data_IF_573833737601
#
_entry.id   IF_573833737601
#
_cell.length_a   1.000
_cell.length_b   1.000
_cell.length_c   1.000
_cell.angle_alpha   90.00
_cell.angle_beta   90.00
_cell.angle_gamma   90.00
#
_symmetry.space_group_name_H-M   'P 1'
#
loop_
_entity.id
_entity.type
_entity.pdbx_description
1 polymer ?
#
# COMPACT_ATOMS: atom_id res chain seq x y z
N UNK A 1 -21.78 5.65 -7.72
CA UNK A 1 -22.35 4.26 -6.08
C UNK A 1 -21.07 4.00 -5.32
N UNK A 2 -21.62 4.29 -4.17
CA UNK A 2 -20.25 3.55 -2.70
C UNK A 2 -20.43 2.04 -3.44
N UNK A 3 -18.96 2.04 -3.15
CA UNK A 3 -18.65 0.23 -2.86
C UNK A 3 -19.62 -0.19 -1.93
N UNK A 4 -19.46 -1.47 -2.37
CA UNK A 4 -20.28 -2.58 -0.93
C UNK A 4 -19.58 -2.59 0.18
N UNK A 5 -19.80 -2.69 1.30
CA UNK A 5 -19.07 -2.33 2.85
C UNK A 5 -17.88 -3.64 2.33
N UNK A 6 -18.76 -5.27 2.46
CA UNK A 6 -17.93 -6.11 1.98
C UNK A 6 -16.81 -6.32 0.44
N UNK A 7 -16.47 -5.51 -0.44
CA UNK A 7 -15.74 -5.43 -1.16
C UNK A 7 -14.63 -5.24 -1.11
N UNK A 8 -14.62 -4.23 0.26
CA UNK A 8 -13.19 -3.11 1.02
C UNK A 8 -12.21 -4.49 0.56
N UNK A 9 -11.18 -3.55 -0.09
CA UNK A 9 -10.16 -4.57 0.35
C UNK A 9 -9.32 -5.16 1.58
N UNK A 10 -9.45 -6.25 2.37
CA UNK A 10 -8.66 -6.72 3.31
C UNK A 10 -7.74 -6.78 4.06
N UNK A 11 -6.72 -7.21 2.71
CA UNK A 11 -5.45 -7.41 3.01
C UNK A 11 -4.66 -6.11 2.15
N UNK A 12 -3.70 -5.72 2.46
CA UNK A 12 -3.49 -4.59 1.79
C UNK A 12 -2.05 -4.27 1.77
N UNK A 13 -1.40 -4.22 0.33
CA UNK A 13 0.05 -4.71 0.18
C UNK A 13 0.64 -2.95 0.54
N UNK A 14 1.49 -2.83 1.35
CA UNK A 14 2.26 -1.39 1.27
C UNK A 14 3.65 -1.43 0.37
N UNK A 15 3.73 -0.98 -0.79
CA UNK A 15 5.07 -0.04 -0.84
C UNK A 15 6.06 -0.05 0.26
N UNK A 16 7.50 0.09 -0.34
CA UNK A 16 8.52 1.04 0.32
C UNK A 16 8.48 2.50 0.56
N UNK A 17 7.90 2.69 -0.73
CA UNK A 17 7.85 4.43 -0.95
C UNK A 17 6.44 4.95 -0.17
N UNK A 18 5.52 4.30 0.18
CA UNK A 18 4.09 4.48 1.06
C UNK A 18 5.26 4.51 2.51
N UNK A 19 5.54 3.09 2.89
CA UNK A 19 6.39 3.22 4.20
C UNK A 19 7.29 4.54 4.62
N UNK A 20 8.11 4.73 3.19
CA UNK A 20 8.56 5.93 3.88
C UNK A 20 8.12 6.97 3.78
N UNK A 21 6.95 7.21 2.85
CA UNK A 21 6.15 8.29 3.00
C UNK A 21 5.42 8.91 4.72
N UNK A 22 5.33 7.49 5.30
CA UNK A 22 4.45 7.33 6.55
C UNK A 22 5.00 8.00 7.41
N UNK A 23 6.71 7.53 7.24
CA UNK A 23 7.85 8.10 8.42
C UNK A 23 7.97 9.84 7.88
N UNK A 24 8.28 10.30 6.71
CA UNK A 24 8.82 11.69 6.56
C UNK A 24 7.80 12.40 6.68
N UNK A 25 6.45 11.85 6.86
CA UNK A 25 5.14 13.37 7.08
C UNK A 25 4.53 12.60 8.57
N UNK A 26 5.17 11.55 9.43
CA UNK A 26 4.51 10.97 10.34
C UNK A 26 3.96 12.02 11.53
N UNK A 27 4.76 12.68 11.87
CA UNK A 27 4.22 14.42 12.24
C UNK A 27 2.70 14.94 12.02
N UNK A 28 2.64 14.95 10.92
CA UNK A 28 1.35 15.09 10.39
C UNK A 28 0.34 14.50 10.22
N UNK A 29 0.47 13.23 9.67
CA UNK A 29 -0.02 12.38 9.80
C UNK A 29 -0.83 11.76 10.98
N UNK A 30 0.02 11.71 12.74
CA UNK A 30 -0.56 11.20 13.47
C UNK A 30 -0.43 12.42 14.85
N UNK A 31 0.14 13.36 14.51
CA UNK A 31 0.23 14.45 15.38
C UNK A 31 -0.42 15.27 15.07
N UNK A 32 -0.71 15.39 13.64
CA UNK A 32 -1.36 16.86 12.90
C UNK A 32 -0.41 18.09 13.22
N UNK A 33 0.76 17.99 13.17
CA UNK A 33 1.72 19.10 13.27
C UNK A 33 1.77 19.44 11.66
N UNK A 34 1.74 21.04 11.48
CA UNK A 34 1.88 21.63 10.01
C UNK A 34 3.15 21.45 9.14
N UNK A 35 2.72 20.94 7.99
CA UNK A 35 3.90 20.51 7.02
C UNK A 35 4.18 22.45 6.96
N UNK A 36 5.45 22.54 6.51
CA UNK A 36 6.67 24.07 6.59
C UNK A 36 5.78 24.24 5.05
N UNK A 37 5.43 25.37 4.82
CA UNK A 37 4.86 25.70 3.15
C UNK A 37 6.05 25.65 1.97
N UNK A 38 7.60 25.27 2.23
CA UNK A 38 8.76 25.14 1.56
C UNK A 38 8.95 24.00 1.27
N UNK A 39 8.25 23.09 1.79
CA UNK A 39 8.26 21.21 1.79
C UNK A 39 8.04 20.81 0.16
N UNK A 40 8.44 20.04 -0.41
CA UNK A 40 8.85 19.69 -1.67
C UNK A 40 7.25 19.00 -2.06
N UNK A 41 6.32 18.08 -1.05
CA UNK A 41 5.29 17.51 -1.41
C UNK A 41 4.01 18.91 -1.76
N UNK A 42 4.18 20.13 -1.48
CA UNK A 42 3.46 21.34 -1.89
C UNK A 42 3.52 21.33 -3.61
N UNK A 43 4.68 20.77 -4.05
CA UNK A 43 4.92 20.88 -5.65
C UNK A 43 4.46 19.30 -6.04
N UNK A 44 4.24 18.12 -5.47
CA UNK A 44 3.55 17.25 -6.19
C UNK A 44 2.18 17.32 -5.95
N UNK A 45 1.65 17.34 -7.42
CA UNK A 45 -0.09 18.11 -7.54
C UNK A 45 -1.13 17.10 -6.54
N UNK A 46 -0.24 16.18 -6.18
CA UNK A 46 -1.50 15.40 -5.11
C UNK A 46 -0.76 14.49 -4.23
N UNK A 47 -0.24 15.53 -3.69
CA UNK A 47 1.28 15.20 -2.31
C UNK A 47 0.37 15.19 -1.30
N UNK A 48 -0.16 16.76 -0.96
CA UNK A 48 -0.80 16.50 0.18
C UNK A 48 -1.89 16.14 0.26
N UNK A 49 -2.68 16.31 -1.31
CA UNK A 49 -3.74 15.30 -0.97
C UNK A 49 -4.18 13.61 -0.61
N UNK A 50 -2.89 13.18 -0.71
CA UNK A 50 -2.34 11.95 -0.63
C UNK A 50 -2.18 11.80 1.03
N UNK A 51 -1.52 12.90 1.76
CA UNK A 51 -0.79 12.67 2.97
C UNK A 51 -2.36 12.97 3.96
N UNK A 52 -3.26 13.85 3.44
CA UNK A 52 -4.71 14.54 4.36
C UNK A 52 -5.38 12.55 4.46
N UNK A 53 -5.11 12.12 3.02
CA UNK A 53 -6.11 10.60 2.99
C UNK A 53 -4.98 9.63 3.89
N UNK A 54 -3.93 9.68 4.06
CA UNK A 54 -2.95 8.52 4.39
C UNK A 54 -3.42 9.17 6.10
N UNK A 55 -3.38 10.15 6.62
CA UNK A 55 -4.03 10.66 7.42
C UNK A 55 -5.30 9.99 8.53
N UNK A 56 -6.45 9.96 7.13
CA UNK A 56 -7.69 10.18 7.80
C UNK A 56 -7.86 8.49 7.86
N UNK A 57 -6.58 7.51 6.89
CA UNK A 57 -6.87 6.18 6.99
C UNK A 57 -6.43 5.41 8.58
N UNK A 58 -5.47 6.03 8.86
CA UNK A 58 -4.86 5.41 9.96
C UNK A 58 -5.51 6.60 11.04
N UNK A 59 -5.97 7.66 11.13
CA UNK A 59 -6.67 7.71 12.32
C UNK A 59 -7.95 6.66 12.52
N UNK A 60 -8.45 6.00 11.80
CA UNK A 60 -9.83 4.76 11.85
C UNK A 60 -8.92 3.67 11.62
N UNK A 61 -7.83 3.67 11.63
CA UNK A 61 -7.32 2.04 11.37
C UNK A 61 -7.37 1.22 12.73
N UNK A 62 -6.89 1.48 13.67
CA UNK A 62 -7.63 0.83 14.76
C UNK A 62 -9.02 -0.21 15.03
N UNK A 63 -10.02 0.09 14.34
CA UNK A 63 -11.31 0.11 14.02
C UNK A 63 -11.20 -0.75 12.87
N UNK A 64 -10.32 -0.67 11.62
CA UNK A 64 -11.08 -0.69 10.47
C UNK A 64 -10.66 -2.71 10.29
N UNK A 65 -11.31 -3.13 9.59
CA UNK A 65 -10.95 -4.53 9.00
C UNK A 65 -10.39 -5.31 7.97
N UNK A 66 -8.68 -4.33 8.06
CA UNK A 66 -7.94 -4.75 7.02
C UNK A 66 -6.27 -4.44 7.68
N UNK A 67 -5.71 -5.56 6.76
CA UNK A 67 -4.47 -5.73 6.83
C UNK A 67 -3.47 -5.01 6.52
N UNK A 68 -2.26 -4.61 6.92
CA UNK A 68 -1.09 -3.76 6.07
C UNK A 68 -0.42 -5.36 6.44
N UNK A 69 -0.04 -5.44 4.86
CA UNK A 69 1.08 -6.34 4.18
C UNK A 69 2.45 -5.71 4.04
N UNK A 70 3.83 -5.97 4.20
CA UNK A 70 5.06 -5.70 4.03
C UNK A 70 5.47 -6.88 3.39
N UNK A 71 6.43 -7.03 2.35
CA UNK A 71 7.10 -8.27 2.50
C UNK A 71 8.41 -8.24 2.16
N UNK A 72 9.19 -9.13 2.18
CA UNK A 72 10.32 -9.28 2.31
C UNK A 72 11.39 -8.25 0.97
N UNK A 73 10.59 -8.20 0.23
CA UNK A 73 10.85 -7.25 -0.79
C UNK A 73 11.08 -5.96 -0.55
N UNK A 74 9.53 -5.18 0.28
CA UNK A 74 9.52 -4.09 0.50
C UNK A 74 11.15 -3.59 1.70
N UNK A 75 11.06 -4.75 2.51
CA UNK A 75 12.65 -4.55 3.33
C UNK A 75 13.82 -4.23 2.90
N UNK A 76 14.18 -5.70 1.56
CA UNK A 76 15.06 -4.99 1.24
C UNK A 76 15.35 -3.40 0.26
N UNK A 77 14.52 -3.22 -0.34
CA UNK A 77 14.48 -2.14 -1.25
C UNK A 77 14.42 -1.28 0.00
N UNK A 78 14.17 -1.10 1.32
CA UNK A 78 14.27 0.38 2.62
C UNK A 78 16.12 0.01 2.91
N UNK A 79 16.22 -1.37 3.40
CA UNK A 79 17.83 -1.68 3.50
C UNK A 79 18.78 -1.23 2.86
N UNK A 80 18.36 -0.88 1.32
CA UNK A 80 19.12 -1.13 0.06
C UNK A 80 19.41 0.79 0.11
N UNK A 81 18.52 1.63 0.69
CA UNK A 81 18.60 2.56 1.31
C UNK A 81 19.45 3.17 2.28
N UNK A 82 19.86 2.45 3.21
CA UNK A 82 21.21 2.92 3.90
C UNK A 82 20.77 3.43 5.03
N UNK A 83 18.82 3.58 5.57
CA UNK A 83 18.33 4.55 6.33
C UNK A 83 17.92 4.04 7.87
N UNK A 84 18.67 4.00 8.51
CA UNK A 84 18.17 2.90 10.13
C UNK A 84 16.69 3.67 10.41
N UNK A 85 16.24 4.69 10.26
CA UNK A 85 15.32 4.25 11.34
C UNK A 85 14.07 4.03 10.42
N UNK A 86 14.52 4.66 8.90
CA UNK A 86 12.98 3.84 7.95
C UNK A 86 13.18 2.09 8.28
N UNK A 87 14.36 1.55 8.47
CA UNK A 87 14.24 0.29 8.79
C UNK A 87 13.61 -0.46 9.99
N UNK A 88 13.58 0.48 10.67
CA UNK A 88 13.05 0.68 12.06
C UNK A 88 11.06 0.23 12.01
N UNK A 89 11.23 1.65 11.46
CA UNK A 89 9.28 1.34 11.29
C UNK A 89 8.58 0.47 10.25
N UNK A 90 9.74 0.10 9.52
CA UNK A 90 9.07 -1.21 8.33
C UNK A 90 9.60 -2.89 9.33
N UNK A 91 9.95 -2.50 10.23
CA UNK A 91 10.20 -3.52 11.41
C UNK A 91 8.75 -3.98 12.03
N UNK A 92 8.55 -2.68 12.29
CA UNK A 92 6.92 -2.60 13.39
C UNK A 92 5.88 -2.91 12.23
N UNK A 93 5.70 -2.78 10.95
CA UNK A 93 4.76 -3.34 10.36
C UNK A 93 4.96 -4.85 9.58
N UNK A 94 6.46 -5.01 9.91
CA UNK A 94 6.38 -6.52 9.08
C UNK A 94 6.36 -7.35 10.51
N UNK A 95 6.75 -7.35 11.78
CA UNK A 95 5.86 -7.90 12.61
C UNK A 95 4.12 -8.42 12.88
N UNK A 96 3.78 -7.27 12.53
CA UNK A 96 2.18 -7.26 12.57
C UNK A 96 1.84 -8.02 10.90
N UNK A 97 2.47 -8.04 10.03
CA UNK A 97 2.35 -8.69 8.74
C UNK A 97 2.76 -10.42 9.18
N UNK A 98 4.01 -10.92 9.94
CA UNK A 98 3.98 -12.31 9.86
C UNK A 98 2.89 -13.01 10.97
N UNK A 99 2.31 -11.99 11.94
CA UNK A 99 1.06 -12.58 12.62
C UNK A 99 0.33 -12.96 11.80
N UNK A 100 -0.31 -11.92 10.69
CA UNK A 100 -1.41 -11.81 10.02
C UNK A 100 -0.76 -13.10 8.82
N UNK A 101 0.01 -13.33 8.57
CA UNK A 101 0.35 -14.65 7.18
C UNK A 101 0.42 -15.88 7.85
N UNK A 102 0.91 -15.92 8.87
CA UNK A 102 0.88 -17.28 9.57
C UNK A 102 0.07 -18.21 9.52
N UNK A 103 -1.74 -18.05 9.21
CA UNK A 103 -3.28 -18.36 9.57
C UNK A 103 -3.18 -18.72 7.94
N UNK A 104 -3.14 -17.42 6.74
CA UNK A 104 -3.62 -17.75 5.70
C UNK A 104 -2.78 -17.20 4.74
N UNK A 105 -1.59 -17.57 4.27
CA UNK A 105 -0.05 -16.82 3.67
C UNK A 105 -0.19 -17.89 2.53
N UNK A 106 1.01 -18.20 1.98
CA UNK A 106 1.24 -18.08 0.30
C UNK A 106 0.19 -20.01 0.14
N UNK A 107 -0.10 -20.05 -1.21
CA UNK A 107 -0.80 -21.11 -1.93
C UNK A 107 -0.27 -21.52 -3.19
N UNK A 108 -0.39 -22.43 -3.45
CA UNK A 108 -0.11 -23.00 -4.92
C UNK A 108 -0.76 -21.98 -5.82
N UNK A 109 -1.93 -21.56 -5.95
CA UNK A 109 -2.07 -20.77 -6.56
C UNK A 109 -2.47 -18.93 -6.40
N UNK A 110 -1.71 -18.73 -5.58
CA UNK A 110 -0.89 -17.63 -5.49
C UNK A 110 0.04 -17.18 -6.18
N UNK A 111 1.04 -18.59 -5.62
CA UNK A 111 2.31 -18.33 -6.82
C UNK A 111 2.12 -18.30 -8.51
N UNK A 112 1.11 -19.57 -8.78
CA UNK A 112 1.15 -19.44 -10.16
C UNK A 112 0.70 -18.51 -10.74
N UNK A 113 -0.46 -17.79 -10.07
CA UNK A 113 -0.68 -15.85 -10.22
C UNK A 113 -0.18 -15.34 -10.41
N UNK A 114 1.10 -15.17 -9.26
CA UNK A 114 2.37 -14.17 -8.94
C UNK A 114 3.25 -14.43 -10.23
N UNK A 115 3.69 -16.03 -10.68
CA UNK A 115 4.47 -16.17 -11.77
C UNK A 115 3.76 -15.68 -13.26
N UNK A 116 2.54 -15.09 -13.47
CA UNK A 116 2.31 -14.40 -14.57
C UNK A 116 3.14 -13.07 -15.13
N UNK A 117 3.28 -12.64 -13.69
CA UNK A 117 4.33 -11.26 -14.06
C UNK A 117 5.49 -11.15 -14.57
N UNK A 118 5.64 -12.64 -15.37
CA UNK A 118 6.96 -13.37 -16.09
C UNK A 118 6.44 -13.04 -17.70
N UNK A 119 5.24 -13.15 -17.74
CA UNK A 119 4.68 -13.19 -18.92
C UNK A 119 5.46 -11.92 -19.58
N UNK A 120 5.46 -11.95 -21.29
CA UNK A 120 5.89 -10.84 -21.91
C UNK A 120 4.98 -9.72 -21.72
N UNK A 121 3.31 -9.48 -21.71
CA UNK A 121 2.37 -8.41 -22.25
C UNK A 121 3.07 -7.62 -20.57
N UNK A 122 3.69 -7.99 -19.58
CA UNK A 122 3.98 -7.31 -18.21
C UNK A 122 5.38 -6.67 -18.33
N UNK A 123 6.12 -6.17 -19.92
CA UNK A 123 7.16 -5.96 -19.78
C UNK A 123 7.37 -4.55 -19.44
N UNK A 124 6.00 -3.98 -19.51
CA UNK A 124 5.90 -2.28 -19.52
C UNK A 124 6.43 -2.02 -17.99
N UNK A 125 5.97 -2.82 -17.53
CA UNK A 125 6.49 -2.88 -15.15
C UNK A 125 8.06 -2.59 -15.14
N UNK A 126 8.69 -2.01 -14.54
CA UNK A 126 9.84 -1.91 -14.14
C UNK A 126 9.76 -3.79 -13.12
N UNK A 127 11.41 -4.14 -13.22
CA UNK A 127 11.62 -5.30 -12.16
C UNK A 127 11.49 -5.47 -11.07
N UNK A 128 11.35 -3.96 -10.54
CA UNK A 128 10.83 -3.66 -9.10
C UNK A 128 9.50 -3.89 -8.81
N UNK A 129 8.83 -3.48 -9.94
CA UNK A 129 7.29 -3.01 -9.74
C UNK A 129 6.84 -4.56 -9.99
N UNK A 130 7.18 -5.47 -10.63
CA UNK A 130 6.79 -6.78 -10.68
C UNK A 130 7.35 -7.40 -9.69
N UNK A 131 8.12 -7.47 -9.11
CA UNK A 131 8.79 -8.52 -7.96
C UNK A 131 7.80 -7.72 -7.20
N UNK A 132 7.36 -6.57 -6.65
CA UNK A 132 6.37 -6.52 -5.04
C UNK A 132 5.40 -6.68 -5.47
N UNK A 133 4.50 -6.47 -6.65
CA UNK A 133 3.26 -7.34 -6.62
C UNK A 133 3.34 -8.17 -7.08
N UNK A 134 4.35 -9.32 -7.32
CA UNK A 134 4.12 -10.87 -7.04
C UNK A 134 4.31 -10.95 -6.14
N UNK A 135 4.98 -10.03 -5.12
CA UNK A 135 5.00 -10.43 -3.43
C UNK A 135 3.72 -9.99 -2.54
N UNK A 136 3.00 -9.31 -3.60
CA UNK A 136 1.44 -8.89 -2.67
C UNK A 136 0.69 -10.08 -3.55
N UNK A 137 1.00 -10.49 -4.52
CA UNK A 137 -0.11 -11.70 -4.76
C UNK A 137 0.12 -13.16 -4.26
N UNK A 138 1.78 -13.38 -4.29
CA UNK A 138 1.78 -14.51 -3.37
C UNK A 138 1.46 -14.52 -1.92
N UNK A 139 1.27 -13.07 -1.45
CA UNK A 139 0.68 -12.78 -0.25
C UNK A 139 -0.52 -12.88 0.13
N UNK A 140 -1.22 -12.81 -1.08
CA UNK A 140 -2.93 -12.93 -1.37
C UNK A 140 -3.90 -11.68 -1.31
N UNK A 141 -2.67 -10.53 -1.01
CA UNK A 141 -3.20 -9.20 -0.81
C UNK A 141 -4.14 -8.93 -1.97
N UNK A 142 -5.35 -8.21 -1.40
CA UNK A 142 -6.76 -7.90 -2.01
C UNK A 142 -6.15 -6.32 -3.02
N UNK A 143 -5.64 -5.75 -2.74
CA UNK A 143 -5.09 -4.51 -2.99
C UNK A 143 -3.49 -4.10 -3.10
N UNK A 144 -2.65 -3.54 -3.75
CA UNK A 144 -1.56 -2.74 -3.49
C UNK A 144 -1.51 -1.11 -3.32
N UNK A 145 -1.29 -0.92 -2.07
CA UNK A 145 -1.50 0.73 -2.22
C UNK A 145 -0.02 1.38 -2.70
N UNK A 146 -0.14 2.63 -2.92
CA UNK A 146 0.93 3.38 -3.42
C UNK A 146 1.00 4.90 -3.38
N UNK A 147 1.67 5.53 -3.43
CA UNK A 147 1.91 7.07 -3.11
C UNK A 147 2.48 7.54 -4.58
N UNK A 148 3.08 6.42 -5.32
CA UNK A 148 3.56 6.88 -6.28
C UNK A 148 2.52 6.69 -7.90
N UNK A 149 2.80 7.31 -9.17
CA UNK A 149 2.09 7.03 -9.84
C UNK A 149 1.99 6.42 -11.11
N UNK A 150 3.25 5.65 -11.25
CA UNK A 150 3.29 4.32 -12.22
C UNK A 150 2.39 3.68 -12.30
N UNK A 151 2.24 2.95 -11.43
CA UNK A 151 1.06 1.64 -10.93
C UNK A 151 -0.07 2.03 -10.93
N UNK A 152 -0.78 3.38 -10.64
CA UNK A 152 -2.17 3.59 -10.89
C UNK A 152 -2.47 3.95 -12.15
N UNK A 153 -1.66 4.39 -12.74
CA UNK A 153 -1.64 4.54 -14.49
C UNK A 153 -1.68 3.49 -15.43
N UNK A 154 -1.47 2.20 -14.83
CA UNK A 154 -1.98 0.44 -15.42
C UNK A 154 -2.43 -0.07 -14.71
N UNK A 155 -3.07 0.90 -13.60
CA UNK A 155 -4.20 -0.47 -12.74
C UNK A 155 -4.88 -1.11 -13.63
N UNK A 156 -5.78 -0.46 -14.80
CA UNK A 156 -6.61 -1.09 -15.25
C UNK A 156 -6.55 -2.43 -15.84
N UNK A 157 -5.27 -2.49 -16.83
CA UNK A 157 -4.99 -3.90 -17.63
C UNK A 157 -4.48 -4.89 -16.02
N UNK A 158 -3.60 -4.14 -15.33
CA UNK A 158 -3.10 -5.18 -13.74
C UNK A 158 -4.66 -5.58 -13.09
N UNK A 159 -5.14 -4.81 -12.73
CA UNK A 159 -6.61 -5.47 -12.19
C UNK A 159 -7.46 -6.31 -12.76
N UNK A 160 -7.23 -6.23 -13.92
CA UNK A 160 -8.06 -6.92 -15.22
C UNK A 160 -7.59 -8.48 -15.39
N UNK A 161 -6.34 -8.67 -15.11
CA UNK A 161 -5.25 -9.88 -15.80
C UNK A 161 -4.80 -10.41 -14.25
N UNK A 162 -5.06 -9.94 -13.25
CA UNK A 162 -4.76 -10.60 -11.67
C UNK A 162 -5.78 -10.52 -10.42
N UNK A 163 -6.51 -9.39 -10.93
CA UNK A 163 -7.09 -9.82 -9.41
C UNK A 163 -6.83 -8.69 -8.30
N UNK A 164 -5.45 -8.04 -8.60
CA UNK A 164 -5.18 -7.17 -7.52
C UNK A 164 -5.61 -5.72 -7.69
N UNK A 165 -6.29 -4.81 -7.04
CA UNK A 165 -6.81 -3.78 -7.08
C UNK A 165 -5.35 -2.73 -6.99
N UNK A 166 -5.03 -1.70 -7.51
CA UNK A 166 -3.82 -0.63 -7.20
C UNK A 166 -4.37 -0.09 -7.26
N UNK A 167 -4.41 1.13 -5.66
CA UNK A 167 -5.15 2.31 -4.92
C UNK A 167 -3.83 2.85 -4.45
N UNK A 168 -4.26 4.42 -4.70
CA UNK A 168 -3.23 5.36 -3.99
C UNK A 168 -4.21 5.99 -3.02
N UNK A 169 -3.76 6.07 -2.10
CA UNK A 169 -4.30 6.84 -0.78
C UNK A 169 -5.94 7.81 -0.35
N UNK A 170 -5.37 8.45 -1.33
CA UNK A 170 -7.02 9.11 -2.07
C UNK A 170 -8.08 8.18 -2.60
N UNK A 171 -7.84 7.13 -3.34
CA UNK A 171 -8.91 6.33 -4.08
C UNK A 171 -8.68 5.03 -2.71
N UNK A 172 -8.03 5.24 -1.82
CA UNK A 172 -8.58 3.81 -0.96
C UNK A 172 -9.32 4.65 0.48
N UNK A 173 -9.18 5.76 1.05
CA UNK A 173 -10.14 6.47 1.56
C UNK A 173 -11.42 6.63 0.39
N UNK A 174 -11.43 7.55 -0.60
CA UNK A 174 -12.89 7.81 -0.75
C UNK A 174 -14.14 6.38 -0.70
N UNK A 175 -13.17 4.86 -1.12
CA UNK A 175 -14.02 3.91 -1.10
C UNK A 175 -14.27 3.64 0.51
N UNK A 176 -13.46 4.20 1.91
CA UNK A 176 -14.01 3.64 3.30
C UNK A 176 -14.62 4.90 3.41
N UNK A 177 -14.50 6.43 2.75
CA UNK A 177 -15.45 7.27 3.46
C UNK A 177 -16.60 7.44 3.78
N UNK A 178 -17.80 6.69 2.75
CA UNK A 178 -19.33 6.25 3.20
C UNK A 178 -19.15 5.74 4.31
N UNK A 179 -18.10 4.71 4.85
CA UNK A 179 -18.23 3.76 5.84
C UNK A 179 -17.77 4.51 7.51
N UNK A 180 -16.81 5.69 6.75
CA UNK A 180 -16.31 6.09 8.24
C UNK A 180 -17.21 7.05 9.55
N UNK A 181 -18.44 6.08 9.76
CA UNK A 181 -19.13 6.27 10.76
C UNK A 181 -19.32 5.12 11.74
N UNK A 182 -19.41 4.16 10.97
CA UNK A 182 -19.02 2.29 11.79
C UNK A 182 -17.79 2.76 12.37
N UNK A 183 -16.94 3.56 12.42
CA UNK A 183 -15.44 2.88 13.00
C UNK A 183 -15.23 4.62 13.53
N UNK A 184 -16.41 5.14 14.26
CA UNK A 184 -16.46 6.32 15.40
C UNK A 184 -16.32 5.78 16.54
#
# INVERSE_FOLDING_TARGET
>A
MAAAFETLPRRIFLDSCTAQTLRDYGSYIYEAEPIEASDRIHRVSDGFANLEALRDIFAVGERAMFEWIVSRGSMEEAHAKRDPDHMQWLWDIADHSEVCLTADGPTAESEALGARLDEPKFVYLSKADRRLLQEAIVLRCEAFLTVERRLPRNAVPIERELGIRILTPITHWDMRRPWGALWR
#
